data_IF_495446942577
#
_entry.id   IF_495446942577
#
_cell.length_a   1.000
_cell.length_b   1.000
_cell.length_c   1.000
_cell.angle_alpha   90.00
_cell.angle_beta   90.00
_cell.angle_gamma   90.00
#
_symmetry.space_group_name_H-M   'P 1'
#
loop_
_entity.id
_entity.type
_entity.pdbx_description
1 polymer ?
#
# COMPACT_ATOMS: atom_id res chain seq x y z
N UNK A 1 9.25 16.89 -16.24
CA UNK A 1 9.75 16.39 -15.10
C UNK A 1 10.14 17.68 -14.66
N UNK A 2 9.47 17.58 -13.20
CA UNK A 2 9.80 18.63 -12.02
C UNK A 2 11.00 18.17 -11.60
N UNK A 3 12.09 19.33 -11.79
CA UNK A 3 13.37 18.78 -11.59
C UNK A 3 12.73 19.28 -9.84
N UNK A 4 13.46 17.94 -8.75
CA UNK A 4 13.38 17.82 -7.31
C UNK A 4 14.68 18.75 -7.00
N UNK A 5 14.07 19.99 -6.11
CA UNK A 5 14.68 21.08 -5.51
C UNK A 5 16.23 20.63 -4.33
N UNK A 6 16.66 19.37 -4.69
CA UNK A 6 17.39 18.78 -3.63
C UNK A 6 19.11 18.36 -4.49
N UNK A 7 19.25 19.03 -5.53
CA UNK A 7 20.35 18.53 -6.66
C UNK A 7 21.98 18.88 -6.05
N UNK A 8 21.97 19.45 -4.87
CA UNK A 8 23.50 20.17 -4.78
C UNK A 8 23.87 20.48 -3.36
N UNK A 9 23.23 19.40 -2.18
CA UNK A 9 23.81 19.33 -1.27
C UNK A 9 24.56 18.07 -0.96
N UNK A 10 25.76 18.07 -0.50
CA UNK A 10 26.47 16.77 -0.08
C UNK A 10 25.54 15.57 0.29
N UNK A 11 25.86 14.70 -0.09
CA UNK A 11 24.40 13.61 1.10
C UNK A 11 25.26 13.30 2.35
N UNK A 12 26.50 13.30 2.77
CA UNK A 12 26.84 13.60 3.51
C UNK A 12 26.94 14.79 4.88
N UNK A 13 26.73 15.90 4.21
CA UNK A 13 26.56 17.19 4.84
C UNK A 13 24.67 17.43 5.30
N UNK A 14 24.21 16.66 4.34
CA UNK A 14 22.35 16.27 5.02
C UNK A 14 22.59 15.50 5.56
N UNK A 15 23.23 14.42 5.37
CA UNK A 15 23.21 13.18 6.82
C UNK A 15 23.21 13.77 7.80
N UNK A 16 24.06 15.07 8.29
CA UNK A 16 24.74 15.49 9.43
C UNK A 16 23.69 16.18 9.97
N UNK A 17 23.24 16.82 9.39
CA UNK A 17 22.38 18.22 9.67
C UNK A 17 20.75 17.58 10.00
N UNK A 18 20.25 16.40 9.20
CA UNK A 18 19.42 15.31 10.11
C UNK A 18 19.90 15.18 11.69
N UNK A 19 20.70 14.41 11.65
CA UNK A 19 21.45 14.43 13.15
C UNK A 19 21.36 15.56 13.78
N UNK A 20 21.70 16.40 13.46
CA UNK A 20 21.88 17.41 14.42
C UNK A 20 20.28 17.91 14.98
N UNK A 21 19.59 17.40 13.58
CA UNK A 21 17.79 17.81 14.17
C UNK A 21 17.11 17.45 14.76
N UNK A 22 17.51 15.78 14.50
CA UNK A 22 16.24 14.72 15.50
C UNK A 22 17.35 14.92 16.98
N UNK A 23 18.86 15.45 17.48
CA UNK A 23 19.08 15.59 18.05
C UNK A 23 18.16 16.77 18.91
N UNK A 24 18.15 18.25 18.77
CA UNK A 24 17.57 19.12 18.80
C UNK A 24 15.87 18.94 19.28
N UNK A 25 15.40 17.97 18.68
CA UNK A 25 14.18 17.65 18.70
C UNK A 25 13.75 16.27 20.02
N UNK A 26 14.75 15.61 20.31
CA UNK A 26 14.98 14.84 21.43
C UNK A 26 15.55 15.19 22.62
N UNK A 27 15.78 16.99 22.51
CA UNK A 27 16.21 17.38 23.69
C UNK A 27 17.45 17.05 23.96
N UNK A 28 18.66 15.88 23.50
CA UNK A 28 19.87 15.54 23.89
C UNK A 28 20.81 15.82 23.59
N UNK A 29 22.04 15.57 24.46
CA UNK A 29 23.49 16.37 24.34
C UNK A 29 24.76 14.78 23.50
N UNK A 30 25.03 15.32 23.08
CA UNK A 30 25.77 14.26 21.76
C UNK A 30 26.37 12.82 22.65
N UNK A 31 26.91 13.33 24.15
CA UNK A 31 26.74 12.20 25.11
C UNK A 31 25.57 11.19 25.11
N UNK A 32 24.59 11.37 25.52
CA UNK A 32 23.15 11.21 25.57
C UNK A 32 22.58 10.50 24.27
N UNK A 33 22.82 11.05 23.21
CA UNK A 33 22.54 10.55 21.77
C UNK A 33 23.53 9.33 21.53
N UNK A 34 24.47 9.64 22.18
CA UNK A 34 25.74 8.57 21.80
C UNK A 34 25.55 6.98 22.66
N UNK A 35 24.95 7.25 23.73
CA UNK A 35 24.87 6.12 24.80
C UNK A 35 23.63 5.79 24.20
N UNK A 36 22.70 6.00 23.92
CA UNK A 36 21.37 5.73 23.43
C UNK A 36 21.40 5.19 22.09
N UNK A 37 22.64 5.51 20.92
CA UNK A 37 22.19 4.88 19.55
C UNK A 37 23.29 3.91 19.95
N UNK A 38 24.43 3.44 21.10
CA UNK A 38 25.51 2.66 21.21
C UNK A 38 26.57 2.93 20.50
N UNK A 39 27.33 4.81 20.45
CA UNK A 39 28.12 5.11 19.89
C UNK A 39 28.77 5.58 20.63
N UNK A 40 30.34 6.13 19.95
CA UNK A 40 31.48 6.86 21.23
C UNK A 40 30.60 8.70 21.13
N UNK A 41 31.00 9.08 22.09
CA UNK A 41 30.64 11.09 21.72
C UNK A 41 31.56 11.26 21.03
N UNK A 42 32.62 11.13 20.78
CA UNK A 42 34.17 11.18 19.25
C UNK A 42 32.90 10.94 18.23
N UNK A 43 32.41 9.88 18.00
CA UNK A 43 32.17 9.70 16.53
C UNK A 43 30.65 10.40 16.23
N UNK A 44 30.11 10.70 17.37
CA UNK A 44 28.21 11.48 16.90
C UNK A 44 29.31 13.11 16.34
N UNK A 45 29.96 13.86 17.40
CA UNK A 45 31.00 14.71 17.18
C UNK A 45 31.14 14.73 15.58
N UNK A 46 31.90 13.94 15.11
CA UNK A 46 32.36 14.16 13.85
C UNK A 46 30.89 13.93 12.62
N UNK A 47 30.43 12.74 13.14
CA UNK A 47 29.49 12.75 12.25
C UNK A 47 28.56 13.97 11.93
N UNK A 48 28.02 14.93 13.17
CA UNK A 48 27.83 16.24 13.31
C UNK A 48 28.49 17.34 12.54
N UNK A 49 29.50 17.28 12.66
CA UNK A 49 30.64 17.64 11.54
C UNK A 49 30.60 17.42 9.99
N UNK A 50 30.44 16.67 9.64
CA UNK A 50 30.12 16.21 8.16
C UNK A 50 31.32 15.04 8.24
N UNK A 51 32.16 14.84 9.15
CA UNK A 51 33.67 14.36 9.06
C UNK A 51 33.65 12.83 9.06
N UNK A 52 32.51 11.98 9.61
CA UNK A 52 32.20 10.92 9.69
C UNK A 52 30.87 10.08 8.90
N UNK A 53 31.03 9.07 8.24
CA UNK A 53 29.87 8.58 7.55
C UNK A 53 29.36 7.63 8.51
N UNK A 54 27.63 7.55 8.74
CA UNK A 54 27.22 6.38 9.21
C UNK A 54 26.57 5.62 8.20
N UNK A 55 26.42 4.34 8.83
CA UNK A 55 25.48 3.04 8.29
C UNK A 55 24.50 3.51 8.45
N UNK A 56 23.54 2.96 7.27
CA UNK A 56 22.09 3.57 7.35
C UNK A 56 20.99 3.00 8.75
N UNK A 57 21.22 1.68 9.03
CA UNK A 57 20.84 1.06 10.27
C UNK A 57 21.37 1.71 11.49
N UNK A 58 22.19 2.80 11.78
CA UNK A 58 22.95 4.02 12.64
C UNK A 58 21.95 5.03 12.61
N UNK A 59 21.83 5.77 11.47
CA UNK A 59 20.96 6.54 10.97
C UNK A 59 19.62 6.29 11.96
N UNK A 60 18.62 5.13 11.33
CA UNK A 60 17.43 5.47 11.31
C UNK A 60 17.26 5.08 12.97
N UNK A 61 18.41 4.74 13.69
CA UNK A 61 18.33 4.62 15.03
C UNK A 61 18.13 5.69 15.63
N UNK A 62 19.09 6.66 14.95
CA UNK A 62 18.86 8.29 15.52
C UNK A 62 17.76 8.84 15.44
N UNK A 63 17.23 8.49 14.00
CA UNK A 63 16.03 9.27 14.07
C UNK A 63 14.79 8.47 14.86
N UNK A 64 14.90 7.28 15.15
CA UNK A 64 13.78 6.88 16.01
C UNK A 64 13.92 7.52 17.29
N UNK A 65 15.30 7.46 17.75
CA UNK A 65 14.88 8.20 19.32
C UNK A 65 14.62 9.69 19.29
N UNK A 66 14.34 10.42 18.32
CA UNK A 66 13.53 11.80 17.84
C UNK A 66 12.21 11.50 17.66
N UNK A 67 11.78 10.10 17.60
CA UNK A 67 10.48 9.98 17.01
C UNK A 67 10.19 9.94 15.93
N UNK A 68 11.13 10.13 14.80
CA UNK A 68 11.23 10.23 13.43
C UNK A 68 11.42 8.39 12.68
N UNK A 69 10.93 8.58 11.24
CA UNK A 69 11.30 7.30 10.48
C UNK A 69 11.85 7.86 9.36
N UNK A 70 12.68 6.79 8.28
CA UNK A 70 12.64 7.19 7.26
C UNK A 70 12.03 6.22 6.58
N UNK A 71 11.67 7.23 5.50
CA UNK A 71 10.72 6.71 4.54
C UNK A 71 11.21 7.22 2.98
N UNK A 72 10.99 5.55 2.12
CA UNK A 72 11.55 5.83 0.59
C UNK A 72 10.11 5.95 -0.14
N UNK A 73 10.33 7.35 -0.74
CA UNK A 73 9.31 8.02 -1.63
C UNK A 73 9.48 7.83 -3.11
N UNK A 74 8.63 7.78 -3.97
CA UNK A 74 8.89 7.84 -5.12
C UNK A 74 8.70 9.41 -5.77
N UNK A 75 8.45 9.79 -6.98
CA UNK A 75 8.54 10.91 -7.79
C UNK A 75 7.50 11.74 -7.48
N UNK A 76 6.36 10.92 -7.30
CA UNK A 76 5.16 11.57 -6.81
C UNK A 76 4.53 12.17 -5.29
N UNK A 77 5.78 11.06 -4.69
CA UNK A 77 5.65 11.98 -3.19
C UNK A 77 4.69 10.65 -2.49
N UNK A 78 4.47 8.96 -3.13
CA UNK A 78 3.97 8.05 -2.49
C UNK A 78 5.14 7.50 -1.74
N UNK A 79 4.74 6.54 -1.02
CA UNK A 79 5.59 6.26 -0.60
C UNK A 79 5.97 4.47 -0.84
N UNK A 80 7.12 3.66 -0.56
CA UNK A 80 7.59 2.92 -1.49
C UNK A 80 7.77 2.04 -0.29
N UNK A 81 6.83 0.88 -0.04
CA UNK A 81 7.21 0.25 0.85
C UNK A 81 8.15 -1.18 0.65
N UNK A 82 9.12 -1.62 1.63
CA UNK A 82 9.92 -3.13 1.78
C UNK A 82 9.11 -4.11 0.94
N UNK A 83 9.93 -4.80 -0.23
CA UNK A 83 9.65 -6.00 0.05
C UNK A 83 9.64 -6.64 1.33
N UNK A 84 8.17 -7.67 1.30
CA UNK A 84 8.11 -8.15 2.26
C UNK A 84 8.64 -9.54 2.66
N UNK A 85 9.25 -9.78 3.61
CA UNK A 85 10.49 -11.00 4.24
C UNK A 85 9.67 -12.52 3.98
N UNK A 86 8.03 -12.37 3.83
CA UNK A 86 7.81 -14.15 3.84
C UNK A 86 7.02 -13.84 2.43
N UNK A 87 7.70 -12.96 1.09
CA UNK A 87 7.03 -13.64 -0.22
C UNK A 87 7.19 -14.78 -0.33
N UNK A 88 6.38 -15.44 -1.32
CA UNK A 88 6.43 -16.88 -1.66
C UNK A 88 7.59 -17.35 -2.23
N UNK A 89 7.85 -18.12 -2.31
CA UNK A 89 9.01 -19.31 -2.87
C UNK A 89 8.69 -20.24 -3.33
N UNK A 90 9.25 -20.57 -4.71
CA UNK A 90 8.98 -22.03 -5.60
C UNK A 90 8.83 -22.99 -4.87
N UNK A 91 8.61 -24.09 -5.71
CA UNK A 91 8.48 -25.47 -5.63
C UNK A 91 9.79 -26.14 -4.16
N UNK A 92 11.13 -25.63 -4.91
CA UNK A 92 12.22 -26.18 -4.70
C UNK A 92 13.16 -24.88 -2.95
N UNK A 93 11.81 -24.17 -2.24
CA UNK A 93 12.19 -22.71 -1.29
C UNK A 93 12.99 -21.80 -1.79
N UNK A 94 13.06 -21.69 -3.36
CA UNK A 94 14.29 -20.29 -3.27
C UNK A 94 13.37 -19.39 -3.43
N UNK A 95 14.01 -17.87 -3.41
CA UNK A 95 13.31 -16.94 -3.80
C UNK A 95 12.71 -16.70 -5.68
N UNK A 96 12.17 -16.47 -5.85
CA UNK A 96 11.62 -15.65 -7.19
C UNK A 96 12.59 -14.75 -7.68
N UNK A 97 13.31 -14.38 -9.09
CA UNK A 97 13.85 -13.34 -9.13
C UNK A 97 13.36 -12.33 -9.31
N UNK A 98 13.90 -10.82 -8.47
CA UNK A 98 13.71 -10.04 -7.77
C UNK A 98 13.12 -8.87 -9.24
N UNK A 99 13.60 -8.84 -10.24
CA UNK A 99 12.72 -8.57 -11.35
C UNK A 99 11.59 -8.61 -12.15
N UNK A 100 11.03 -10.05 -11.90
CA UNK A 100 9.89 -11.02 -12.37
C UNK A 100 8.72 -10.55 -11.27
N UNK A 101 7.16 -10.13 -11.94
CA UNK A 101 6.24 -9.93 -11.45
C UNK A 101 5.77 -11.36 -11.07
N UNK A 102 5.27 -11.65 -9.88
CA UNK A 102 5.01 -12.85 -9.22
C UNK A 102 3.90 -12.59 -8.73
N UNK A 103 3.13 -13.78 -9.33
CA UNK A 103 1.39 -13.74 -9.17
C UNK A 103 0.84 -15.02 -8.28
N UNK A 104 -0.26 -14.93 -8.29
CA UNK A 104 -1.30 -16.07 -8.02
C UNK A 104 -0.74 -17.44 -8.94
N UNK A 105 -1.03 -18.34 -8.11
CA UNK A 105 -0.79 -20.01 -9.29
C UNK A 105 -1.54 -19.88 -9.83
N UNK A 106 -2.41 -19.53 -9.52
CA UNK A 106 -4.38 -20.13 -10.60
C UNK A 106 -4.28 -19.19 -12.15
N UNK A 107 -3.44 -17.73 -11.98
CA UNK A 107 -3.22 -17.01 -12.86
C UNK A 107 -2.49 -17.68 -13.86
N UNK A 108 -2.76 -18.77 -14.76
CA UNK A 108 -2.68 -18.99 -15.90
C UNK A 108 -1.62 -17.98 -17.41
N UNK A 109 -0.31 -18.31 -17.44
CA UNK A 109 0.70 -17.84 -18.33
C UNK A 109 0.03 -18.72 -19.70
N UNK A 110 0.54 -17.84 -20.39
CA UNK A 110 0.52 -18.44 -21.72
C UNK A 110 1.08 -19.41 -22.12
N UNK A 111 2.17 -19.62 -21.68
CA UNK A 111 3.26 -20.54 -21.52
C UNK A 111 2.51 -22.12 -20.95
N UNK A 112 2.20 -21.81 -20.68
CA UNK A 112 0.93 -22.97 -19.27
C UNK A 112 -0.16 -23.55 -20.33
N UNK A 113 -1.38 -22.68 -20.44
CA UNK A 113 -1.72 -22.37 -21.52
C UNK A 113 -1.82 -23.51 -23.09
N UNK A 114 -0.72 -23.14 -23.73
CA UNK A 114 -0.24 -23.58 -24.61
C UNK A 114 0.50 -24.53 -24.50
N UNK A 115 1.15 -25.12 -23.32
CA UNK A 115 2.47 -26.43 -23.05
C UNK A 115 2.14 -26.99 -21.72
N UNK A 116 0.56 -27.15 -21.23
CA UNK A 116 0.80 -28.04 -19.66
C UNK A 116 1.46 -28.68 -19.51
N UNK A 117 1.73 -28.69 -18.43
CA UNK A 117 2.77 -29.69 -17.58
C UNK A 117 2.32 -30.25 -16.32
N UNK A 118 1.39 -31.80 -16.82
CA UNK A 118 1.13 -32.55 -15.57
C UNK A 118 2.07 -33.39 -14.84
N UNK A 119 3.15 -33.34 -15.51
CA UNK A 119 4.01 -34.47 -14.88
C UNK A 119 4.91 -34.04 -14.23
N UNK A 120 4.44 -32.65 -13.35
CA UNK A 120 4.89 -32.02 -12.18
C UNK A 120 3.83 -31.52 -10.94
N UNK A 121 4.30 -31.23 -10.11
CA UNK A 121 3.80 -30.59 -8.92
C UNK A 121 3.14 -29.44 -9.32
N UNK A 122 2.44 -28.95 -9.03
CA UNK A 122 1.51 -27.40 -9.61
C UNK A 122 2.46 -26.28 -8.77
N UNK A 123 2.88 -25.30 -9.62
CA UNK A 123 4.00 -24.41 -8.95
C UNK A 123 3.14 -23.51 -7.89
N UNK A 124 4.05 -23.40 -6.66
CA UNK A 124 3.29 -22.29 -5.70
C UNK A 124 2.99 -21.00 -6.31
N UNK A 125 3.48 -20.56 -7.30
CA UNK A 125 3.23 -19.35 -7.90
C UNK A 125 3.47 -19.31 -9.46
N UNK A 126 2.98 -18.43 -9.93
CA UNK A 126 3.14 -17.60 -11.42
C UNK A 126 3.78 -16.71 -11.36
N UNK A 127 4.34 -16.28 -12.78
CA UNK A 127 5.09 -15.51 -13.56
C UNK A 127 5.25 -15.20 -14.73
N UNK A 128 5.46 -14.01 -15.11
CA UNK A 128 5.82 -13.98 -16.23
C UNK A 128 7.26 -13.51 -16.85
N UNK A 129 7.75 -14.05 -18.29
CA UNK A 129 8.74 -13.73 -18.40
C UNK A 129 9.09 -12.01 -19.01
N UNK A 130 10.34 -11.54 -18.91
CA UNK A 130 10.42 -9.85 -19.06
C UNK A 130 10.05 -9.44 -19.99
N UNK A 131 9.60 -10.28 -21.27
CA UNK A 131 9.16 -9.86 -22.54
C UNK A 131 7.61 -9.88 -22.34
N UNK A 132 7.40 -11.15 -21.96
CA UNK A 132 5.66 -10.57 -22.20
C UNK A 132 5.20 -10.01 -21.00
N UNK A 133 5.66 -9.79 -20.04
CA UNK A 133 5.70 -8.45 -18.75
C UNK A 133 5.74 -7.44 -19.47
N UNK A 134 6.62 -7.07 -19.62
CA UNK A 134 6.79 -5.43 -20.37
C UNK A 134 5.68 -5.31 -21.75
N UNK A 135 5.21 -6.82 -22.17
CA UNK A 135 4.35 -6.11 -23.24
C UNK A 135 2.82 -6.02 -22.55
N UNK A 136 2.77 -6.53 -21.54
CA UNK A 136 1.33 -6.39 -20.49
C UNK A 136 1.20 -5.12 -19.46
N UNK A 137 2.86 -4.61 -19.05
CA UNK A 137 2.66 -2.98 -18.95
C UNK A 137 2.39 -1.86 -19.61
N UNK A 138 2.86 -2.61 -20.97
CA UNK A 138 2.76 -1.44 -21.86
C UNK A 138 0.96 -1.35 -22.72
N UNK A 139 0.67 -2.72 -22.47
CA UNK A 139 -1.02 -2.53 -22.61
C UNK A 139 -1.96 -1.80 -21.79
N UNK A 140 -1.80 -1.74 -20.52
CA UNK A 140 -2.46 -1.33 -19.23
C UNK A 140 -1.39 -0.49 -18.47
N UNK A 141 -0.51 0.44 -18.86
CA UNK A 141 0.07 1.21 -18.02
C UNK A 141 -0.42 1.84 -16.35
N UNK A 142 -1.86 2.11 -17.01
CA UNK A 142 -2.66 2.43 -16.05
C UNK A 142 -3.04 1.51 -15.03
N UNK A 143 -3.25 0.16 -15.27
CA UNK A 143 -4.04 -0.70 -14.39
C UNK A 143 -3.26 -1.21 -12.99
N UNK A 144 -1.91 -0.43 -12.88
CA UNK A 144 -1.52 -1.26 -11.42
C UNK A 144 -2.39 0.02 -10.86
N UNK A 145 -2.35 1.43 -11.01
CA UNK A 145 -3.04 2.78 -10.32
C UNK A 145 -4.09 2.67 -10.26
N UNK A 146 -4.99 1.53 -11.26
CA UNK A 146 -6.71 1.26 -11.30
C UNK A 146 -6.79 0.46 -10.08
N UNK A 147 -5.81 -0.56 -9.88
CA UNK A 147 -6.48 -1.69 -9.16
C UNK A 147 -5.92 -1.05 -7.40
N UNK A 148 -4.67 -0.51 -7.93
CA UNK A 148 -4.73 0.09 -6.37
C UNK A 148 -5.68 1.14 -5.75
N UNK A 149 -6.00 1.79 -6.49
CA UNK A 149 -7.67 2.65 -5.73
C UNK A 149 -9.20 1.74 -6.19
N UNK A 150 -9.13 0.97 -6.68
CA UNK A 150 -9.75 -0.54 -6.17
C UNK A 150 -9.55 -1.11 -5.20
N UNK A 151 -8.60 -1.02 -4.37
CA UNK A 151 -8.02 -1.50 -3.27
C UNK A 151 -7.78 -2.93 -3.45
N UNK A 152 -7.12 -3.77 -4.65
CA UNK A 152 -7.01 -5.07 -4.89
C UNK A 152 -5.79 -5.71 -4.27
N UNK A 153 -5.63 -5.93 -3.49
CA UNK A 153 -4.53 -6.49 -2.61
C UNK A 153 -2.97 -6.83 -3.12
N UNK A 154 -3.49 -7.74 -4.83
CA UNK A 154 -2.80 -8.34 -5.63
C UNK A 154 -2.09 -7.19 -6.64
N UNK A 155 -2.67 -5.72 -6.47
CA UNK A 155 -1.89 -4.94 -7.56
C UNK A 155 -0.68 -4.07 -6.43
N UNK A 156 -0.90 -4.44 -5.42
CA UNK A 156 0.11 -3.35 -4.76
C UNK A 156 1.53 -3.81 -4.08
N UNK A 157 1.36 -5.47 -4.48
CA UNK A 157 2.64 -6.16 -4.09
C UNK A 157 2.87 -7.10 -5.53
N UNK A 158 4.60 -6.44 -5.30
CA UNK A 158 5.09 -6.70 -6.72
C UNK A 158 5.67 -8.34 -6.84
N UNK A 159 5.49 -9.01 -5.20
CA UNK A 159 5.59 -10.77 -5.13
C UNK A 159 4.89 -10.75 -4.05
N UNK A 160 3.48 -11.60 -4.05
CA UNK A 160 2.68 -12.21 -2.98
C UNK A 160 3.14 -12.74 -2.17
N UNK A 161 2.65 -12.67 -0.69
CA UNK A 161 3.43 -13.27 0.57
C UNK A 161 3.01 -14.72 0.42
N UNK A 162 2.82 -15.87 1.43
CA UNK A 162 2.34 -16.82 1.59
C UNK A 162 0.98 -16.80 2.11
N UNK A 163 1.18 -15.94 3.15
CA UNK A 163 -0.61 -15.33 3.30
C UNK A 163 -1.48 -14.68 2.31
N UNK A 164 -0.88 -13.71 1.64
CA UNK A 164 -1.97 -13.60 0.32
C UNK A 164 -2.19 -14.83 -0.30
N UNK A 165 -1.50 -15.58 -0.58
CA UNK A 165 -2.02 -17.10 -1.74
C UNK A 165 -2.70 -17.56 -1.11
N UNK A 166 -2.75 -17.69 0.66
CA UNK A 166 -3.61 -18.61 1.19
C UNK A 166 -4.75 -18.26 1.74
N UNK A 167 -5.13 -16.73 1.95
CA UNK A 167 -6.27 -16.03 2.18
C UNK A 167 -7.11 -16.07 0.88
N UNK A 168 -6.47 -16.07 -0.89
CA UNK A 168 -6.81 -16.14 -2.04
C UNK A 168 -7.47 -17.58 -1.86
N UNK A 169 -6.53 -18.67 -2.02
CA UNK A 169 -6.79 -19.76 -1.69
C UNK A 169 -8.23 -20.26 -1.21
N UNK A 170 -8.29 -19.81 -0.19
CA UNK A 170 -9.64 -19.68 0.59
C UNK A 170 -11.03 -18.87 0.15
N UNK A 171 -10.67 -17.50 -0.43
CA UNK A 171 -11.73 -17.24 -1.44
C UNK A 171 -12.26 -17.86 -2.09
N UNK A 172 -11.64 -18.53 -2.94
CA UNK A 172 -11.86 -19.37 -4.11
C UNK A 172 -11.90 -20.42 -4.17
N UNK A 173 -11.65 -21.86 -2.68
CA UNK A 173 -12.05 -22.77 -2.71
C UNK A 173 -12.87 -23.15 -1.23
N UNK A 174 -12.98 -21.89 -0.45
CA UNK A 174 -13.45 -21.77 1.03
C UNK A 174 -14.89 -21.99 0.96
N UNK A 175 -15.49 -22.23 1.66
CA UNK A 175 -16.75 -21.40 1.96
C UNK A 175 -16.87 -20.16 2.17
N UNK A 176 -17.26 -19.47 1.29
CA UNK A 176 -17.99 -17.81 1.39
C UNK A 176 -18.28 -17.72 2.38
N UNK A 177 -17.72 -16.64 3.12
CA UNK A 177 -18.49 -15.95 4.40
C UNK A 177 -19.86 -15.39 4.18
N UNK A 178 -20.91 -15.81 4.55
CA UNK A 178 -22.63 -15.80 4.02
C UNK A 178 -22.58 -13.50 4.70
N UNK A 179 -22.80 -13.62 3.31
CA UNK A 179 -23.07 -11.65 3.54
C UNK A 179 -24.05 -11.79 3.45
N UNK A 180 -24.60 -11.47 4.95
CA UNK A 180 -25.98 -11.20 4.96
C UNK A 180 -26.43 -9.94 3.86
N UNK A 181 -27.40 -9.45 3.27
CA UNK A 181 -27.92 -8.69 2.68
C UNK A 181 -27.84 -7.74 3.52
N UNK A 182 -27.69 -6.69 2.68
CA UNK A 182 -27.99 -5.34 3.92
C UNK A 182 -29.76 -4.93 3.90
N UNK A 183 -29.73 -4.75 5.06
CA UNK A 183 -31.65 -4.20 5.64
C UNK A 183 -31.59 -3.47 4.41
N UNK A 184 -33.08 -4.22 4.03
CA UNK A 184 -33.69 -3.04 3.27
C UNK A 184 -34.60 -2.32 4.12
N UNK A 185 -34.20 -1.33 3.75
CA UNK A 185 -34.95 -0.25 4.58
C UNK A 185 -36.33 0.42 3.79
N UNK A 186 -37.47 -0.54 4.33
CA UNK A 186 -38.55 -0.65 3.83
C UNK A 186 -39.36 1.12 5.08
N UNK A 187 -38.53 1.90 4.17
CA UNK A 187 -39.30 3.18 4.88
C UNK A 187 -40.56 3.03 4.18
N UNK A 188 -41.63 2.98 5.57
CA UNK A 188 -42.92 3.22 5.78
C UNK A 188 -43.48 4.87 4.88
N UNK A 189 -43.56 5.40 3.77
CA UNK A 189 -44.02 6.51 2.78
C UNK A 189 -45.32 5.93 3.03
N UNK A 190 -45.91 7.02 3.73
CA UNK A 190 -47.26 7.29 3.72
C UNK A 190 -46.93 8.98 2.54
N UNK A 191 -47.08 8.38 1.37
CA UNK A 191 -46.39 9.53 0.41
C UNK A 191 -48.19 10.10 -0.50
N UNK A 192 -48.46 11.38 -0.50
CA UNK A 192 -49.06 11.68 -0.90
C UNK A 192 -49.90 11.25 -1.98
N UNK A 193 -51.25 10.87 -2.93
CA UNK A 193 -51.21 10.69 -3.97
C UNK A 193 -50.62 11.54 -5.39
N UNK A 194 -51.00 12.79 -5.12
CA UNK A 194 -49.88 13.63 -6.03
C UNK A 194 -48.68 13.54 -6.41
N UNK A 195 -47.70 12.83 -5.35
CA UNK A 195 -46.66 12.15 -5.39
C UNK A 195 -46.71 11.25 -6.59
N UNK A 196 -47.76 10.05 -6.96
CA UNK A 196 -47.37 8.95 -7.35
C UNK A 196 -47.38 9.21 -8.98
N UNK A 197 -48.12 10.81 -9.12
CA UNK A 197 -48.46 10.88 -10.67
C UNK A 197 -47.34 12.19 -10.76
N UNK A 198 -46.66 12.76 -10.04
CA UNK A 198 -45.46 13.30 -11.29
C UNK A 198 -44.36 12.99 -11.01
N UNK A 199 -43.80 11.76 -10.49
CA UNK A 199 -42.68 10.61 -10.48
C UNK A 199 -41.39 11.09 -9.40
N UNK A 200 -41.15 12.68 -9.48
CA UNK A 200 -40.04 12.57 -7.96
C UNK A 200 -40.89 13.26 -6.98
N UNK A 201 -40.18 13.00 -5.90
CA UNK A 201 -40.75 13.52 -4.29
C UNK A 201 -40.91 15.24 -4.41
N UNK A 202 -42.08 15.39 -4.24
CA UNK A 202 -42.27 17.16 -4.21
C UNK A 202 -41.32 17.70 -2.58
N UNK A 203 -40.74 18.94 -3.03
CA UNK A 203 -40.13 19.20 -1.80
C UNK A 203 -40.31 19.33 -0.13
N UNK A 204 -42.19 19.23 -0.52
CA UNK A 204 -42.30 19.20 1.22
C UNK A 204 -42.73 17.86 1.92
N UNK A 205 -42.33 16.80 1.25
CA UNK A 205 -42.58 15.39 1.72
C UNK A 205 -41.43 15.52 2.62
N UNK A 206 -41.54 14.85 3.57
CA UNK A 206 -40.51 14.49 4.88
C UNK A 206 -39.69 13.41 4.66
N UNK A 207 -40.20 12.26 3.42
CA UNK A 207 -39.35 11.66 3.03
C UNK A 207 -38.68 11.35 2.17
N UNK A 208 -38.51 12.03 1.14
CA UNK A 208 -37.14 12.39 0.13
C UNK A 208 -37.24 10.74 -0.70
N UNK A 209 -37.68 9.85 -0.51
CA UNK A 209 -37.41 8.48 -1.20
C UNK A 209 -36.83 8.18 -2.27
N UNK A 210 -37.10 9.41 -3.61
CA UNK A 210 -36.25 9.64 -4.88
C UNK A 210 -36.03 10.99 -4.95
N UNK A 211 -34.94 11.67 -4.40
CA UNK A 211 -34.43 12.87 -4.44
C UNK A 211 -34.47 13.63 -5.63
N UNK A 212 -34.42 14.38 -6.33
CA UNK A 212 -34.42 14.79 -7.65
C UNK A 212 -33.24 14.90 -7.43
N UNK A 213 -32.19 14.16 -8.77
CA UNK A 213 -31.26 14.00 -9.33
C UNK A 213 -29.65 14.69 -8.71
N UNK A 214 -29.27 13.76 -8.13
CA UNK A 214 -27.99 14.07 -7.91
C UNK A 214 -27.10 15.37 -6.84
N UNK A 215 -28.10 15.65 -5.71
CA UNK A 215 -27.67 15.51 -4.54
C UNK A 215 -27.47 14.92 -3.22
N UNK A 216 -26.03 14.41 -3.23
CA UNK A 216 -26.10 13.72 -1.73
C UNK A 216 -26.02 14.88 -0.82
N UNK A 217 -27.24 14.42 -0.13
CA UNK A 217 -27.45 14.88 1.32
C UNK A 217 -26.93 13.86 2.63
N UNK A 218 -26.04 14.47 3.43
CA UNK A 218 -25.25 13.49 4.60
C UNK A 218 -26.60 12.83 5.32
N UNK A 219 -26.76 11.38 5.11
CA UNK A 219 -27.68 11.00 6.66
C UNK A 219 -26.88 11.33 7.62
N UNK A 220 -27.32 11.96 8.03
CA UNK A 220 -27.75 12.28 9.70
C UNK A 220 -28.52 11.10 10.48
N UNK A 221 -27.71 9.90 11.20
CA UNK A 221 -28.15 8.96 11.67
C UNK A 221 -28.61 10.07 12.73
N UNK A 222 -30.20 9.64 13.71
CA UNK A 222 -30.84 9.73 15.13
C UNK A 222 -29.94 9.09 15.65
N UNK A 223 -29.32 9.95 17.01
CA UNK A 223 -28.40 9.08 18.23
C UNK A 223 -29.12 7.84 18.97
N UNK A 224 -28.51 6.92 19.30
CA UNK A 224 -28.55 6.32 20.49
C UNK A 224 -28.66 6.16 21.41
N UNK A 225 -30.28 6.51 21.82
CA UNK A 225 -30.08 6.75 23.40
C UNK A 225 -30.42 5.17 23.91
#
# INVERSE_FOLDING_TARGET
>A
MKKHPGSEADPAALVARYVVRARRRADLSQRELAQLVGLSQSTVCRVEAGTAQVTASTFVKILAAAGLCLAVTDSSGAMVAPVSVDTVRDNAGRRFPAHLDVGPPDVLTQERLHSPRYDREQPTAAYHLRGHRNRIRALAPDAKREALAIGRPDATTDHPTTADLQQRRRLMRGRQPRVDPMPVLLVDCACLLECHEVGPCLGPCPCQCEPLRWQRRPVNLPGAG
#
